data_IF_030811315111
#
_entry.id   IF_030811315111
#
_cell.length_a   1.000
_cell.length_b   1.000
_cell.length_c   1.000
_cell.angle_alpha   90.00
_cell.angle_beta   90.00
_cell.angle_gamma   90.00
#
_symmetry.space_group_name_H-M   'P 1'
#
loop_
_entity.id
_entity.type
_entity.pdbx_description
1 polymer ?
#
# COMPACT_ATOMS: atom_id res chain seq x y z
N UNK A 1 -36.28 17.58 -14.79
CA UNK A 1 -36.32 17.32 -16.00
C UNK A 1 -35.13 16.10 -16.15
N UNK A 2 -36.05 14.83 -16.77
CA UNK A 2 -36.26 13.95 -16.58
C UNK A 2 -35.05 12.96 -17.69
N UNK A 3 -33.87 12.62 -17.52
CA UNK A 3 -33.04 12.09 -18.19
C UNK A 3 -33.05 10.46 -18.50
N UNK A 4 -33.02 10.32 -19.95
CA UNK A 4 -33.73 8.96 -20.43
C UNK A 4 -33.19 7.98 -20.17
N UNK A 5 -33.26 6.56 -19.55
CA UNK A 5 -32.44 5.30 -19.11
C UNK A 5 -32.46 4.94 -21.14
N UNK A 6 -31.66 4.51 -21.48
CA UNK A 6 -31.02 3.51 -22.16
C UNK A 6 -31.16 1.94 -22.08
N UNK A 7 -31.89 1.60 -22.77
CA UNK A 7 -32.25 -0.03 -22.83
C UNK A 7 -31.14 -0.45 -23.88
N UNK A 8 -30.04 -1.09 -23.46
CA UNK A 8 -29.13 -1.63 -24.42
C UNK A 8 -29.60 -3.21 -24.56
N UNK A 9 -29.82 -3.70 -25.80
CA UNK A 9 -30.32 -5.09 -25.69
C UNK A 9 -28.83 -5.31 -26.77
N UNK A 10 -27.94 -6.85 -26.25
CA UNK A 10 -27.36 -7.47 -26.67
C UNK A 10 -27.95 -8.93 -27.08
N UNK A 11 -28.05 -9.47 -27.94
CA UNK A 11 -28.21 -10.80 -28.57
C UNK A 11 -27.18 -11.45 -29.12
N UNK A 12 -26.71 -12.66 -28.37
CA UNK A 12 -25.76 -13.45 -28.80
C UNK A 12 -26.24 -14.85 -29.60
N UNK A 13 -25.84 -14.89 -30.96
CA UNK A 13 -26.37 -16.02 -31.62
C UNK A 13 -25.66 -17.04 -31.29
N UNK A 14 -25.99 -18.39 -31.31
CA UNK A 14 -25.07 -19.61 -30.51
C UNK A 14 -26.44 -20.71 -31.19
N UNK A 15 -25.54 -21.13 -32.39
CA UNK A 15 -25.86 -22.44 -33.43
C UNK A 15 -26.25 -23.91 -32.69
N UNK A 16 -27.43 -23.60 -32.16
CA UNK A 16 -28.52 -24.65 -31.57
C UNK A 16 -29.82 -24.17 -31.07
N UNK A 17 -31.01 -24.33 -32.05
CA UNK A 17 -32.10 -23.90 -31.35
C UNK A 17 -32.70 -24.26 -30.14
N UNK A 18 -32.67 -22.35 -29.30
CA UNK A 18 -33.05 -22.52 -28.06
C UNK A 18 -32.94 -21.17 -27.93
N UNK A 19 -34.09 -20.36 -28.17
CA UNK A 19 -33.96 -18.99 -27.70
C UNK A 19 -34.35 -19.00 -26.42
N UNK A 20 -33.33 -18.55 -25.54
CA UNK A 20 -33.41 -18.20 -23.85
C UNK A 20 -33.24 -17.01 -23.94
N UNK A 21 -34.97 -15.75 -23.73
CA UNK A 21 -34.14 -14.64 -23.23
C UNK A 21 -34.28 -14.32 -21.50
N UNK A 22 -33.00 -14.35 -21.23
CA UNK A 22 -33.14 -13.69 -20.61
C UNK A 22 -33.25 -12.58 -19.78
N UNK A 23 -34.11 -11.76 -19.19
CA UNK A 23 -34.18 -9.87 -18.84
C UNK A 23 -32.97 -9.98 -18.03
N UNK A 24 -32.05 -9.29 -17.70
CA UNK A 24 -31.25 -8.76 -17.02
C UNK A 24 -31.66 -7.10 -16.62
N UNK A 25 -32.57 -7.42 -15.34
CA UNK A 25 -33.32 -5.92 -15.04
C UNK A 25 -32.00 -5.88 -14.08
N UNK A 26 -31.15 -4.71 -14.65
CA UNK A 26 -30.29 -3.90 -13.88
C UNK A 26 -31.24 -3.37 -12.83
N UNK A 27 -31.52 -3.29 -11.39
CA UNK A 27 -31.92 -2.22 -10.59
C UNK A 27 -30.28 -1.15 -10.19
N UNK A 28 -30.85 -0.33 -10.67
CA UNK A 28 -29.81 1.00 -10.07
C UNK A 28 -30.37 1.21 -9.20
N UNK A 29 -29.52 0.70 -8.43
CA UNK A 29 -29.68 1.01 -6.95
C UNK A 29 -28.32 2.36 -7.10
N UNK A 30 -28.64 3.43 -6.17
CA UNK A 30 -27.58 4.47 -6.28
C UNK A 30 -27.07 3.93 -5.12
N UNK A 31 -25.30 3.39 -5.58
CA UNK A 31 -24.29 3.06 -4.69
C UNK A 31 -24.35 4.02 -3.62
N UNK A 32 -25.33 3.83 -2.36
CA UNK A 32 -24.81 4.85 -1.16
C UNK A 32 -23.69 4.21 -0.58
N UNK A 33 -23.09 5.19 -0.86
CA UNK A 33 -21.68 4.90 -0.29
C UNK A 33 -21.67 5.14 1.71
N UNK A 34 -22.06 3.62 1.84
CA UNK A 34 -22.34 3.42 3.17
C UNK A 34 -21.25 4.65 4.29
N UNK A 35 -21.51 4.95 5.04
CA UNK A 35 -20.99 6.24 5.81
C UNK A 35 -20.12 5.56 6.70
N UNK A 36 -20.18 4.65 7.26
CA UNK A 36 -19.47 3.72 7.86
C UNK A 36 -18.31 3.14 7.85
N UNK A 37 -17.32 3.76 6.48
CA UNK A 37 -16.29 2.63 6.47
C UNK A 37 -15.61 4.14 7.84
N UNK A 38 -15.48 4.08 8.79
CA UNK A 38 -14.53 4.44 9.83
C UNK A 38 -12.86 4.84 8.98
N UNK A 39 -13.12 5.65 8.15
CA UNK A 39 -11.85 6.30 7.82
C UNK A 39 -11.14 6.22 8.86
N UNK A 40 -10.00 5.09 9.48
CA UNK A 40 -8.87 5.71 10.32
C UNK A 40 -8.64 7.22 10.28
N UNK A 41 -8.29 8.13 11.28
CA UNK A 41 -8.32 9.32 11.40
C UNK A 41 -6.56 9.03 11.60
N UNK A 42 -6.54 9.03 10.37
CA UNK A 42 -4.39 8.60 9.76
C UNK A 42 -4.05 10.16 9.01
N UNK A 43 -2.68 10.67 9.49
CA UNK A 43 -2.79 11.59 8.40
C UNK A 43 -1.15 10.32 8.04
N UNK A 44 -0.30 11.18 6.53
CA UNK A 44 0.55 10.92 6.36
C UNK A 44 1.60 11.85 6.24
N UNK A 45 2.58 11.55 6.22
CA UNK A 45 3.79 12.65 5.94
C UNK A 45 5.13 12.05 5.99
N UNK A 46 6.34 12.65 5.70
CA UNK A 46 7.67 12.20 5.17
C UNK A 46 8.14 11.43 6.58
N UNK A 47 8.71 10.68 6.34
CA UNK A 47 9.70 10.83 7.66
C UNK A 47 11.08 11.51 7.71
N UNK A 48 11.79 12.55 8.66
CA UNK A 48 12.25 13.51 8.36
C UNK A 48 13.43 12.27 9.07
N UNK A 49 15.21 13.14 8.66
CA UNK A 49 15.83 12.68 9.46
C UNK A 49 16.08 12.78 10.55
N UNK A 50 16.38 12.40 11.86
CA UNK A 50 15.97 12.33 13.20
C UNK A 50 14.89 12.12 13.51
N UNK A 51 13.78 11.77 12.96
CA UNK A 51 12.98 10.66 13.83
C UNK A 51 12.92 9.43 14.02
N UNK A 52 14.28 9.35 14.73
CA UNK A 52 14.24 8.31 15.24
C UNK A 52 13.60 7.74 16.39
N UNK A 53 12.50 8.44 17.28
CA UNK A 53 11.96 8.07 17.90
C UNK A 53 10.31 7.46 17.24
N UNK A 54 9.93 8.41 16.32
CA UNK A 54 8.97 7.84 15.65
C UNK A 54 9.30 6.31 15.37
N UNK A 55 10.70 6.58 14.21
CA UNK A 55 11.00 4.57 14.30
C UNK A 55 11.13 3.79 15.19
N UNK A 56 11.60 4.07 16.17
CA UNK A 56 11.37 3.47 17.44
C UNK A 56 9.58 2.85 18.22
N UNK A 57 9.07 3.77 17.92
CA UNK A 57 7.73 3.84 18.35
C UNK A 57 6.61 2.78 17.75
N UNK A 58 6.60 2.83 16.29
CA UNK A 58 6.60 1.77 15.41
C UNK A 58 6.65 0.68 15.63
N UNK A 59 8.13 0.60 15.68
CA UNK A 59 8.75 -0.70 15.73
C UNK A 59 8.30 -1.53 17.37
N UNK A 60 8.30 -0.42 18.16
CA UNK A 60 7.70 -1.09 19.62
C UNK A 60 6.40 -1.83 19.42
N UNK A 61 5.50 -1.33 18.82
CA UNK A 61 4.00 -1.47 18.63
C UNK A 61 4.46 -2.71 17.71
N UNK A 62 5.08 -3.35 16.89
CA UNK A 62 5.41 -4.53 16.54
C UNK A 62 5.68 -5.51 17.60
N UNK A 63 4.04 -6.52 17.48
CA UNK A 63 4.91 -7.83 17.63
C UNK A 63 5.84 -8.81 17.79
N UNK A 64 6.41 -9.92 18.09
CA UNK A 64 7.47 -10.96 17.32
C UNK A 64 7.44 -11.16 16.35
N UNK A 65 5.69 -11.56 15.88
CA UNK A 65 5.74 -12.48 14.61
C UNK A 65 5.91 -11.39 13.61
N UNK A 66 5.49 -10.05 13.97
CA UNK A 66 5.42 -8.91 13.38
C UNK A 66 6.71 -8.50 12.76
N UNK A 67 7.63 -8.36 13.54
CA UNK A 67 9.32 -7.86 13.71
C UNK A 67 9.78 -9.02 12.66
N UNK A 68 9.87 -10.78 12.49
CA UNK A 68 10.31 -11.25 12.40
C UNK A 68 9.82 -11.12 10.68
N UNK A 69 8.47 -11.20 10.40
CA UNK A 69 7.84 -10.90 9.03
C UNK A 69 8.61 -9.95 8.55
N UNK A 70 8.99 -8.59 9.00
CA UNK A 70 9.42 -7.66 8.42
C UNK A 70 11.10 -7.12 8.12
N UNK A 71 11.68 -8.01 9.34
CA UNK A 71 13.18 -8.19 8.71
C UNK A 71 13.69 -9.19 8.68
N UNK A 72 13.10 -10.65 8.23
CA UNK A 72 12.97 -11.71 7.66
C UNK A 72 13.78 -12.39 8.81
N UNK A 73 14.08 -11.89 9.85
CA UNK A 73 14.61 -12.67 11.14
C UNK A 73 14.35 -11.95 12.67
N UNK A 74 14.92 -13.09 13.80
CA UNK A 74 14.21 -12.61 15.07
C UNK A 74 15.26 -11.22 14.90
N UNK A 75 14.52 -9.96 15.22
CA UNK A 75 15.19 -8.72 15.48
C UNK A 75 14.34 -8.27 17.17
N UNK A 76 14.95 -8.32 18.15
CA UNK A 76 14.16 -8.28 19.38
C UNK A 76 14.58 -6.84 19.71
N UNK A 77 14.95 -5.90 19.56
CA UNK A 77 15.32 -4.39 19.41
C UNK A 77 15.96 -4.08 18.01
N UNK A 78 15.97 -2.74 17.61
CA UNK A 78 16.49 -1.68 17.06
C UNK A 78 18.18 -0.69 17.63
N UNK A 79 19.61 -1.53 16.93
CA UNK A 79 20.60 -0.87 17.45
C UNK A 79 20.26 0.66 17.32
N UNK A 80 21.43 1.53 17.73
CA UNK A 80 21.71 3.07 16.75
C UNK A 80 22.21 2.94 15.07
N UNK A 81 22.42 1.68 15.11
CA UNK A 81 23.20 1.39 13.82
C UNK A 81 21.74 1.59 12.84
N UNK A 82 20.61 0.71 12.85
CA UNK A 82 19.48 0.34 12.33
C UNK A 82 18.89 1.50 12.41
N UNK A 83 18.83 2.25 13.55
CA UNK A 83 18.10 3.56 13.59
C UNK A 83 18.66 4.61 12.44
N UNK A 84 19.83 5.00 12.70
CA UNK A 84 21.06 5.76 11.58
C UNK A 84 20.30 5.57 10.50
N UNK A 85 20.37 3.95 10.10
CA UNK A 85 20.18 3.57 8.47
C UNK A 85 18.45 3.93 8.11
N UNK A 86 17.90 3.81 9.14
CA UNK A 86 16.20 3.63 8.84
C UNK A 86 15.98 5.21 8.72
N UNK A 87 17.00 5.99 9.09
CA UNK A 87 16.12 7.77 9.04
C UNK A 87 16.97 8.06 8.46
N UNK A 88 18.04 7.45 7.83
CA UNK A 88 18.95 8.36 6.54
C UNK A 88 18.67 8.60 5.30
N UNK A 89 16.98 9.22 5.55
CA UNK A 89 16.38 9.10 4.44
C UNK A 89 16.35 11.36 3.64
N UNK A 90 16.71 11.28 2.31
CA UNK A 90 16.70 11.88 1.64
C UNK A 90 15.56 12.80 0.41
N UNK A 91 15.05 11.91 0.57
CA UNK A 91 13.74 11.67 -0.17
C UNK A 91 13.76 11.77 -1.61
N UNK A 92 14.89 11.24 -1.79
CA UNK A 92 14.80 10.55 -3.42
C UNK A 92 15.39 9.51 -3.62
N UNK A 93 16.71 9.47 -3.24
CA UNK A 93 16.87 7.76 -2.93
C UNK A 93 16.64 6.49 -1.88
N UNK A 94 16.48 7.93 -0.97
CA UNK A 94 16.03 6.96 0.18
C UNK A 94 14.72 7.76 0.73
N UNK A 95 13.48 7.03 0.71
CA UNK A 95 12.53 8.08 0.59
C UNK A 95 11.78 6.87 2.05
N UNK A 96 11.15 7.23 3.21
CA UNK A 96 10.02 7.09 3.82
C UNK A 96 8.76 7.91 4.43
N UNK A 97 8.04 7.51 4.23
CA UNK A 97 6.88 7.97 4.55
C UNK A 97 5.77 7.03 5.87
N UNK A 98 5.70 7.93 7.41
CA UNK A 98 5.04 7.61 8.19
C UNK A 98 3.09 7.93 8.15
N UNK A 99 2.75 6.90 8.57
CA UNK A 99 1.02 7.21 9.11
C UNK A 99 1.25 7.59 10.33
N UNK A 100 0.40 8.40 11.05
CA UNK A 100 0.36 9.18 12.45
C UNK A 100 -1.34 9.10 12.63
N UNK A 101 -1.47 8.15 13.75
CA UNK A 101 -2.83 8.34 14.30
C UNK A 101 -3.08 9.62 14.82
N UNK A 102 -3.98 10.83 14.07
CA UNK A 102 -4.54 11.87 15.05
C UNK A 102 -5.31 11.85 15.83
N UNK A 103 -5.75 10.56 16.23
CA UNK A 103 -6.77 10.50 17.53
C UNK A 103 -5.86 10.71 18.45
N UNK A 104 -4.43 10.25 18.49
CA UNK A 104 -3.36 9.62 19.64
C UNK A 104 -2.15 10.60 19.60
N UNK A 105 -1.47 10.90 18.22
CA UNK A 105 -0.68 11.91 18.06
C UNK A 105 0.42 10.87 17.87
N UNK A 106 0.15 9.52 17.35
CA UNK A 106 1.59 8.67 17.72
C UNK A 106 1.74 7.62 16.19
N UNK A 107 3.03 7.44 15.69
CA UNK A 107 3.54 7.12 14.90
C UNK A 107 2.77 5.14 14.82
N UNK A 108 2.00 5.02 13.57
CA UNK A 108 1.35 3.66 13.84
C UNK A 108 1.38 2.65 12.44
N UNK A 109 2.83 3.48 11.86
CA UNK A 109 3.38 2.48 10.76
C UNK A 109 4.37 3.18 9.64
N UNK A 110 4.96 2.85 8.87
CA UNK A 110 5.99 3.40 7.86
C UNK A 110 6.10 2.51 6.66
N UNK A 111 6.08 3.39 5.67
CA UNK A 111 6.51 2.47 4.35
C UNK A 111 7.68 3.50 4.06
N UNK A 112 8.80 2.42 3.15
CA UNK A 112 9.81 3.10 2.16
C UNK A 112 10.50 2.51 1.37
N UNK A 113 11.08 2.84 0.79
CA UNK A 113 12.07 2.57 -0.64
C UNK A 113 13.89 3.01 -0.24
N UNK A 114 14.30 2.01 -1.00
CA UNK A 114 15.47 2.58 -1.27
C UNK A 114 16.14 2.16 -2.56
N UNK A 115 16.68 2.78 -3.17
CA UNK A 115 16.80 3.08 -4.74
C UNK A 115 17.82 1.85 -4.68
N UNK A 116 18.43 1.56 -6.23
CA UNK A 116 18.72 0.51 -6.55
C UNK A 116 19.90 1.16 -7.13
N UNK A 117 21.19 1.57 -6.49
CA UNK A 117 22.36 2.50 -7.16
C UNK A 117 22.82 1.78 -8.57
N UNK A 118 22.37 0.07 -9.08
CA UNK A 118 22.88 -0.27 -10.43
C UNK A 118 21.45 0.00 -11.16
N UNK A 119 20.43 -0.18 -10.65
CA UNK A 119 19.27 0.17 -11.35
C UNK A 119 18.16 1.32 -10.81
N UNK A 120 18.75 2.53 -11.66
CA UNK A 120 18.19 4.04 -10.77
C UNK A 120 16.19 4.26 -10.86
N UNK A 121 15.72 2.74 -12.08
CA UNK A 121 14.15 2.87 -12.03
C UNK A 121 13.67 1.80 -11.07
N UNK A 122 14.88 1.26 -10.47
CA UNK A 122 14.35 0.26 -9.40
C UNK A 122 14.72 0.24 -8.27
N UNK A 123 14.26 0.09 -6.57
CA UNK A 123 13.67 0.31 -5.69
C UNK A 123 13.67 -0.88 -4.86
N UNK A 124 14.30 -1.15 -3.77
CA UNK A 124 13.58 -2.10 -2.58
C UNK A 124 12.83 -1.71 -1.32
N UNK A 125 11.67 -1.86 -1.45
CA UNK A 125 10.43 -1.32 -0.66
C UNK A 125 10.31 -2.59 0.41
N UNK A 126 9.95 -1.64 1.89
CA UNK A 126 9.35 -2.29 3.28
C UNK A 126 8.36 -1.58 3.36
N UNK A 127 7.25 -2.14 4.05
CA UNK A 127 6.13 -1.94 4.94
C UNK A 127 6.09 -2.56 5.81
N UNK A 128 5.96 -1.57 7.03
CA UNK A 128 5.32 -2.12 8.28
C UNK A 128 4.29 -1.11 9.29
N UNK A 129 3.08 -1.58 9.91
CA UNK A 129 2.09 -1.03 10.43
C UNK A 129 1.82 -1.83 12.28
N UNK A 130 1.64 -0.76 12.83
CA UNK A 130 1.68 -1.70 14.25
C UNK A 130 0.70 -2.51 14.93
N UNK A 131 0.46 -3.49 14.96
CA UNK A 131 -0.44 -4.47 15.10
C UNK A 131 -1.56 -4.24 15.34
N UNK A 132 -1.83 -3.36 16.24
CA UNK A 132 -3.02 -2.95 16.17
C UNK A 132 -4.05 -1.71 15.28
N UNK A 133 -3.03 -2.04 14.85
CA UNK A 133 -3.49 -0.77 12.93
C UNK A 133 -3.38 -1.75 12.13
N UNK A 134 -3.29 -2.92 12.08
CA UNK A 134 -3.55 -3.56 11.15
C UNK A 134 -4.81 -3.99 10.28
N UNK A 135 -5.10 -4.28 9.22
CA UNK A 135 -6.34 -4.35 8.55
C UNK A 135 -7.38 -3.41 8.74
N UNK A 136 -6.86 -2.17 9.20
CA UNK A 136 -7.39 -1.14 8.56
C UNK A 136 -7.27 -0.41 7.81
N UNK A 137 -6.35 -0.72 6.63
CA UNK A 137 -6.31 0.04 5.62
C UNK A 137 -4.60 0.70 5.70
N UNK A 138 -4.87 0.96 6.57
CA UNK A 138 -3.21 1.94 7.06
C UNK A 138 -2.18 1.35 5.85
N UNK A 139 -1.81 -0.07 5.62
CA UNK A 139 -0.98 -0.40 4.69
C UNK A 139 -1.03 -0.03 3.50
N UNK A 140 -2.18 -0.33 2.99
CA UNK A 140 -2.83 0.60 1.81
C UNK A 140 -2.76 1.83 1.32
N UNK A 141 -3.04 2.51 2.63
CA UNK A 141 -2.53 4.12 2.38
C UNK A 141 -0.98 4.51 2.30
N UNK A 142 -0.38 3.89 3.00
CA UNK A 142 0.74 3.88 2.97
C UNK A 142 1.82 3.54 1.59
N UNK A 143 1.43 2.64 1.40
CA UNK A 143 1.84 1.75 -0.40
C UNK A 143 1.55 3.03 -1.64
N UNK A 144 0.29 2.89 -1.06
CA UNK A 144 -0.16 3.84 -2.42
C UNK A 144 0.57 5.33 -2.64
N UNK A 145 0.71 6.17 -0.91
CA UNK A 145 1.76 7.48 -1.38
C UNK A 145 3.14 6.94 -1.45
N UNK A 146 3.75 6.12 -1.26
CA UNK A 146 4.67 5.59 -1.31
C UNK A 146 5.05 5.47 -3.03
N UNK A 147 4.17 4.70 -3.64
CA UNK A 147 3.96 4.06 -5.28
C UNK A 147 3.79 6.09 -6.17
N UNK A 148 3.60 6.81 -5.22
CA UNK A 148 3.18 8.01 -6.19
C UNK A 148 4.66 8.84 -5.94
N UNK A 149 4.96 8.20 -5.03
CA UNK A 149 6.30 9.51 -4.27
C UNK A 149 7.59 8.75 -5.34
N UNK A 150 7.92 7.73 -5.18
CA UNK A 150 8.25 6.55 -6.63
C UNK A 150 8.16 7.00 -7.94
N UNK A 151 7.11 6.78 -8.50
CA UNK A 151 7.20 7.33 -9.38
C UNK A 151 7.62 9.36 -10.21
N UNK A 152 6.99 9.98 -9.02
CA UNK A 152 7.73 11.77 -8.76
C UNK A 152 9.09 11.54 -9.15
N UNK A 153 9.70 10.40 -8.65
CA UNK A 153 11.27 10.85 -8.56
C UNK A 153 11.94 9.42 -9.85
N UNK A 154 10.93 8.95 -10.43
CA UNK A 154 11.43 8.36 -11.75
C UNK A 154 11.97 6.37 -11.15
N UNK A 155 11.19 5.96 -10.25
CA UNK A 155 11.45 4.95 -9.77
C UNK A 155 10.12 3.73 -10.42
N UNK A 156 10.46 3.04 -11.54
CA UNK A 156 8.94 2.36 -12.13
C UNK A 156 8.95 0.73 -11.65
N UNK A 157 9.97 0.58 -10.62
CA UNK A 157 9.94 -1.01 -10.30
C UNK A 157 10.97 -1.20 -8.76
N UNK A 158 9.28 -1.52 -8.12
CA UNK A 158 9.59 -2.41 -6.51
C UNK A 158 10.10 -3.37 -6.41
N UNK A 159 11.08 -3.82 -5.82
CA UNK A 159 11.72 -5.08 -5.60
C UNK A 159 11.34 -5.72 -3.83
N UNK A 160 10.92 -6.79 -3.49
CA UNK A 160 10.64 -6.94 -2.07
C UNK A 160 11.37 -8.22 -2.28
N UNK A 161 11.74 -8.86 -0.64
CA UNK A 161 11.86 -10.00 0.24
C UNK A 161 10.62 -10.51 1.35
N UNK A 162 9.75 -11.32 0.92
CA UNK A 162 8.85 -11.41 2.32
C UNK A 162 9.04 -12.70 2.68
N UNK A 163 8.02 -13.27 3.70
CA UNK A 163 7.84 -15.09 3.51
C UNK A 163 6.86 -15.60 3.45
N UNK A 164 7.04 -16.20 2.04
CA UNK A 164 5.38 -16.59 1.47
C UNK A 164 4.45 -16.73 2.17
N UNK A 165 4.54 -17.41 3.42
CA UNK A 165 3.40 -17.04 4.48
C UNK A 165 3.09 -16.12 5.56
N UNK A 166 3.34 -14.50 4.63
CA UNK A 166 3.14 -13.50 5.01
C UNK A 166 2.07 -12.86 4.24
N UNK A 167 0.23 -13.36 4.35
CA UNK A 167 -0.46 -12.93 4.25
C UNK A 167 -0.90 -11.73 4.02
N UNK A 168 -0.60 -11.24 5.13
CA UNK A 168 -0.68 -9.36 4.67
C UNK A 168 0.07 -9.25 3.81
N UNK A 169 1.19 -8.86 3.69
CA UNK A 169 2.24 -8.73 2.48
C UNK A 169 2.07 -8.53 1.10
N UNK A 170 1.34 -10.45 1.16
CA UNK A 170 0.85 -10.89 -0.12
C UNK A 170 -0.57 -9.80 -0.42
N UNK A 171 -1.36 -10.09 0.18
CA UNK A 171 -2.51 -9.09 -0.07
C UNK A 171 -2.15 -7.27 0.06
N UNK A 172 -1.88 -6.91 0.62
CA UNK A 172 -1.26 -6.01 0.01
C UNK A 172 -0.50 -5.39 -1.39
N UNK A 173 0.09 -6.55 -1.70
CA UNK A 173 0.76 -6.40 -3.08
C UNK A 173 -0.66 -6.23 -4.04
N UNK A 174 -0.96 -7.73 -3.99
CA UNK A 174 -2.23 -7.48 -4.97
C UNK A 174 -3.20 -6.20 -5.16
N UNK A 175 -3.07 -5.73 -3.90
CA UNK A 175 -3.99 -3.95 -3.87
C UNK A 175 -3.08 -3.25 -4.40
N UNK A 176 -2.07 -3.01 -4.25
CA UNK A 176 -0.81 -2.13 -5.00
C UNK A 176 -0.88 -1.63 -6.70
N UNK A 177 -0.93 -0.74 -6.98
CA UNK A 177 -1.34 -0.29 -8.71
C UNK A 177 -0.12 -0.74 -9.29
N UNK A 178 0.00 -1.73 -10.15
CA UNK A 178 0.51 -2.22 -11.32
C UNK A 178 0.79 -4.15 -11.69
N UNK A 179 1.82 -4.69 -11.90
CA UNK A 179 1.94 -5.83 -12.24
C UNK A 179 2.96 -6.23 -11.43
N UNK A 180 2.20 -7.59 -11.12
CA UNK A 180 3.29 -8.37 -10.29
C UNK A 180 4.19 -9.17 -10.98
N UNK A 181 5.38 -9.51 -10.94
CA UNK A 181 6.42 -10.51 -11.33
C UNK A 181 6.73 -11.30 -10.05
N UNK A 182 6.76 -12.57 -10.17
CA UNK A 182 7.37 -13.40 -8.93
C UNK A 182 8.98 -13.51 -9.28
N UNK A 183 10.28 -13.24 -8.52
CA UNK A 183 11.23 -13.20 -9.04
C UNK A 183 12.29 -14.45 -8.76
N UNK A 184 12.08 -14.83 -7.51
CA UNK A 184 12.10 -16.50 -7.37
C UNK A 184 11.59 -16.78 -5.92
N UNK A 185 11.93 -18.28 -5.38
CA UNK A 185 10.63 -18.64 -4.26
C UNK A 185 11.65 -19.57 -3.74
N UNK A 186 11.70 -19.63 -2.40
CA UNK A 186 12.36 -20.94 -1.51
C UNK A 186 11.38 -21.47 -0.70
N UNK A 187 11.75 -21.91 0.21
CA UNK A 187 10.61 -22.26 1.78
C UNK A 187 10.86 -21.38 3.03
N UNK A 188 11.57 -19.99 3.01
CA UNK A 188 11.55 -19.25 3.99
C UNK A 188 11.38 -18.06 2.87
N UNK A 189 11.53 -17.82 1.74
CA UNK A 189 11.61 -16.40 1.17
C UNK A 189 10.81 -16.48 -0.33
N UNK A 190 10.14 -15.54 -0.31
CA UNK A 190 9.49 -15.33 -1.74
C UNK A 190 10.13 -13.46 -2.08
N UNK A 191 10.46 -13.42 -3.24
CA UNK A 191 11.08 -12.58 -4.05
C UNK A 191 10.18 -12.11 -4.98
N UNK A 192 9.67 -10.51 -4.98
CA UNK A 192 8.50 -10.41 -5.91
C UNK A 192 9.39 -8.90 -6.42
N UNK A 193 8.85 -8.34 -7.41
CA UNK A 193 8.37 -7.46 -8.24
C UNK A 193 7.64 -6.71 -8.43
N UNK A 194 7.60 -5.62 -8.33
CA UNK A 194 6.06 -4.64 -8.85
C UNK A 194 6.33 -3.82 -9.60
N UNK A 195 6.20 -4.27 -10.77
CA UNK A 195 6.41 -2.85 -11.67
C UNK A 195 4.93 -1.62 -11.84
N UNK A 196 5.53 -0.37 -11.57
CA UNK A 196 4.78 0.07 -11.13
C UNK A 196 3.72 0.66 -11.96
N UNK A 197 2.53 1.24 -12.02
CA UNK A 197 1.19 1.18 -12.85
C UNK A 197 0.95 3.04 -12.30
N UNK A 198 0.60 3.66 -13.33
CA UNK A 198 -0.17 4.75 -12.49
C UNK A 198 -0.98 4.36 -11.56
N UNK A 199 -1.23 5.68 -10.67
CA UNK A 199 -1.69 5.05 -9.17
C UNK A 199 -3.11 5.54 -9.72
N UNK A 200 -4.14 4.70 -9.60
CA UNK A 200 -5.76 4.92 -9.99
C UNK A 200 -6.05 6.13 -8.94
N UNK A 201 -6.83 6.76 -9.58
CA UNK A 201 -7.00 8.09 -8.61
C UNK A 201 -7.91 7.70 -7.67
N UNK A 202 -7.99 7.07 -6.36
CA UNK A 202 -8.52 7.12 -5.07
C UNK A 202 -9.06 8.27 -5.05
N UNK A 203 -10.68 9.01 -4.89
CA UNK A 203 -11.44 10.22 -4.25
C UNK A 203 -10.61 10.64 -3.18
N UNK A 204 -10.63 9.70 -1.85
CA UNK A 204 -10.14 10.06 -0.43
C UNK A 204 -8.50 10.76 -0.49
N UNK A 205 -7.94 9.52 -1.21
CA UNK A 205 -6.13 10.00 -1.00
C UNK A 205 -6.19 11.69 -1.10
N UNK A 206 -7.17 11.88 -2.61
CA UNK A 206 -6.73 13.29 -2.48
C UNK A 206 -6.87 14.31 -1.27
N UNK A 207 -8.16 14.37 -0.61
CA UNK A 207 -8.64 14.59 0.62
C UNK A 207 -7.39 15.01 1.78
N UNK A 208 -6.49 13.45 1.80
CA UNK A 208 -5.61 13.52 2.86
C UNK A 208 -4.14 14.64 2.64
N UNK A 209 -3.79 14.84 1.37
CA UNK A 209 -2.88 15.43 0.65
C UNK A 209 -3.11 16.57 0.34
N UNK A 210 -4.16 16.87 0.22
CA UNK A 210 -4.51 18.42 0.25
C UNK A 210 -4.52 19.26 1.17
N UNK A 211 -3.89 18.66 2.70
CA UNK A 211 -3.83 19.37 3.97
C UNK A 211 -2.50 19.66 3.61
N UNK A 212 -2.22 21.28 3.64
CA UNK A 212 -1.30 22.30 3.93
C UNK A 212 -1.01 21.88 5.32
N UNK A 213 0.78 21.18 5.25
CA UNK A 213 2.22 21.07 5.93
C UNK A 213 2.01 22.56 7.15
N UNK A 214 1.00 22.75 8.65
CA UNK A 214 1.58 23.88 9.21
C UNK A 214 2.69 23.66 10.11
#
# INVERSE_FOLDING_TARGET
MWGRVATGTVSFTTTTTQEVHMSVTCLSHPCEADPSVDIPAVDLRPLEPGDSCAVSEVFAGLGAHSRRLRFLTAKPRLTAGDLRQLTAVDHHDHVAILAVSTAQDRPIGVARFVRDPDRPDSADVAVAVVDAWQGRGVGTMLTSALVRRALEVGVRRFTMAMSPHNEAAVRLLHRAPGEIERLALDDETAEFALVLGDPVPRPWLRRLLARPVR
#
